data_IF_660135105194
#
_entry.id   IF_660135105194
#
_cell.length_a   1.000
_cell.length_b   1.000
_cell.length_c   1.000
_cell.angle_alpha   90.00
_cell.angle_beta   90.00
_cell.angle_gamma   90.00
#
_symmetry.space_group_name_H-M   'P 1'
#
loop_
_entity.id
_entity.type
_entity.pdbx_description
1 polymer ?
#
# COMPACT_ATOMS: atom_id res chain seq x y z
N UNK A 1 -18.30 -5.13 55.57
CA UNK A 1 -17.97 -3.85 55.39
C UNK A 1 -18.08 -3.56 54.08
N UNK A 2 -18.73 -2.18 53.84
CA UNK A 2 -19.53 -2.40 52.06
C UNK A 2 -18.44 -1.30 50.90
N UNK A 3 -18.25 -1.82 50.18
CA UNK A 3 -17.63 -0.86 48.92
C UNK A 3 -17.82 0.68 48.98
N UNK A 4 -16.51 1.49 49.52
CA UNK A 4 -16.93 2.75 48.82
C UNK A 4 -16.79 3.44 47.41
N UNK A 5 -17.38 4.06 46.86
CA UNK A 5 -17.91 4.82 45.54
C UNK A 5 -16.98 5.67 44.92
N UNK A 6 -16.45 6.04 43.95
CA UNK A 6 -15.73 6.83 43.24
C UNK A 6 -15.35 7.42 43.82
N UNK A 7 -14.22 8.66 42.97
CA UNK A 7 -14.52 10.03 42.58
C UNK A 7 -14.70 10.29 40.81
N UNK A 8 -15.24 10.42 40.31
CA UNK A 8 -15.25 11.14 38.62
C UNK A 8 -13.84 11.95 38.59
N UNK A 9 -13.18 11.57 37.40
CA UNK A 9 -12.29 12.27 37.29
C UNK A 9 -12.21 13.18 35.68
N UNK A 10 -12.24 14.81 35.27
CA UNK A 10 -12.91 14.91 34.38
C UNK A 10 -12.70 14.50 32.98
N UNK A 11 -13.32 15.36 31.80
CA UNK A 11 -12.81 15.41 30.44
C UNK A 11 -11.97 16.28 30.00
N UNK A 12 -10.87 15.70 30.11
CA UNK A 12 -9.64 16.24 29.31
C UNK A 12 -8.24 16.11 29.62
N UNK A 13 -7.61 14.52 29.34
CA UNK A 13 -6.48 14.12 29.30
C UNK A 13 -6.24 12.83 27.92
N UNK A 14 -6.94 13.16 27.02
CA UNK A 14 -6.30 12.55 25.95
C UNK A 14 -5.14 12.99 25.05
N UNK A 15 -4.38 12.53 25.48
CA UNK A 15 -2.91 13.40 24.90
C UNK A 15 -1.95 12.33 25.40
N UNK A 16 -1.39 11.70 24.17
CA UNK A 16 -0.24 11.01 24.09
C UNK A 16 -0.50 9.12 23.81
N UNK A 17 -1.08 8.58 22.35
CA UNK A 17 -0.80 7.49 21.67
C UNK A 17 0.78 8.15 21.02
N UNK A 18 1.51 8.25 21.47
CA UNK A 18 3.03 7.72 21.11
C UNK A 18 3.16 6.35 20.89
N UNK A 19 3.20 6.48 19.39
CA UNK A 19 3.47 4.87 18.75
C UNK A 19 4.58 4.02 19.43
N UNK A 20 3.89 2.86 20.19
CA UNK A 20 4.87 1.83 20.94
C UNK A 20 6.16 1.62 20.17
N UNK A 21 7.48 1.44 20.47
CA UNK A 21 8.35 1.42 20.08
C UNK A 21 9.02 -0.04 20.21
N UNK A 22 8.09 -0.61 20.78
CA UNK A 22 8.37 -1.96 20.68
C UNK A 22 8.23 -3.10 20.05
N UNK A 23 7.35 -2.86 19.02
CA UNK A 23 6.89 -3.76 17.67
C UNK A 23 7.78 -3.78 16.51
N UNK A 24 9.06 -4.95 16.64
CA UNK A 24 9.87 -5.44 15.91
C UNK A 24 9.64 -5.66 14.68
N UNK A 25 9.99 -5.33 13.47
CA UNK A 25 9.35 -5.23 11.59
C UNK A 25 9.41 -6.71 11.45
N UNK A 26 8.13 -6.93 10.84
CA UNK A 26 7.35 -8.07 11.18
C UNK A 26 8.56 -9.00 10.37
N UNK A 27 9.42 -9.59 10.86
CA UNK A 27 10.04 -11.19 11.24
C UNK A 27 10.43 -11.81 11.98
N UNK A 28 10.20 -11.57 13.40
CA UNK A 28 10.38 -12.44 14.58
C UNK A 28 8.92 -12.36 15.74
N UNK A 29 8.68 -12.90 16.09
CA UNK A 29 7.60 -13.52 16.82
C UNK A 29 5.84 -13.96 16.70
N UNK A 30 5.71 -14.97 15.83
CA UNK A 30 4.60 -15.15 15.45
C UNK A 30 3.58 -15.84 16.85
N UNK A 31 3.22 -15.52 17.48
CA UNK A 31 2.99 -15.80 19.22
C UNK A 31 2.36 -14.78 20.35
N UNK A 32 2.04 -13.89 20.49
CA UNK A 32 0.97 -13.24 20.63
C UNK A 32 0.61 -11.83 20.71
N UNK A 33 0.36 -11.78 19.73
CA UNK A 33 -0.85 -11.10 18.94
C UNK A 33 -2.47 -11.36 18.68
N UNK A 34 -3.01 -11.72 19.68
CA UNK A 34 -4.94 -12.09 19.58
C UNK A 34 -5.13 -10.63 19.74
N UNK A 35 -5.31 -9.97 18.74
CA UNK A 35 -6.67 -9.10 17.68
C UNK A 35 -5.74 -8.64 16.75
N UNK A 36 -5.43 -9.09 15.56
CA UNK A 36 -6.27 -8.30 14.47
C UNK A 36 -5.58 -6.85 13.45
N UNK A 37 -4.69 -6.22 13.54
CA UNK A 37 -3.83 -5.93 13.32
C UNK A 37 -2.92 -6.25 12.49
N UNK A 38 -2.74 -6.10 11.23
CA UNK A 38 -1.33 -6.50 10.52
C UNK A 38 -0.81 -5.15 10.15
N UNK A 39 -0.10 -4.60 11.34
CA UNK A 39 0.05 -3.42 9.83
C UNK A 39 1.66 -3.64 9.03
N UNK A 40 1.07 -3.31 7.83
CA UNK A 40 2.10 -2.93 6.64
C UNK A 40 3.26 -2.72 6.53
N UNK A 41 4.70 -3.36 6.61
CA UNK A 41 6.17 -2.46 6.67
C UNK A 41 6.22 -1.34 6.06
N UNK A 42 4.99 -0.84 5.03
CA UNK A 42 4.83 0.98 4.48
C UNK A 42 4.53 1.15 5.15
N UNK A 43 3.72 1.12 6.26
CA UNK A 43 3.22 2.15 7.41
C UNK A 43 4.69 2.54 7.97
N UNK A 44 5.74 2.31 8.38
CA UNK A 44 6.71 2.26 9.02
C UNK A 44 7.28 3.56 8.26
N UNK A 45 7.22 2.84 6.54
CA UNK A 45 8.03 4.10 5.78
C UNK A 45 7.53 4.97 5.35
N UNK A 46 6.33 5.19 5.85
CA UNK A 46 5.69 6.94 5.55
C UNK A 46 6.12 7.17 7.15
N UNK A 47 5.93 6.90 8.45
CA UNK A 47 6.21 7.85 9.51
C UNK A 47 7.82 7.75 9.28
N UNK A 48 8.57 7.04 8.74
CA UNK A 48 10.04 7.18 8.47
C UNK A 48 10.43 8.72 7.62
N UNK A 49 9.52 8.73 6.71
CA UNK A 49 9.99 9.63 5.86
C UNK A 49 9.42 11.11 6.65
N UNK A 50 8.61 11.13 7.28
CA UNK A 50 7.72 12.24 8.08
C UNK A 50 8.78 13.01 8.86
N UNK A 51 9.02 12.05 9.71
CA UNK A 51 10.40 12.59 10.52
C UNK A 51 11.78 12.85 9.30
N UNK A 52 12.11 12.40 9.28
CA UNK A 52 13.32 12.94 8.27
C UNK A 52 13.34 14.95 7.65
N UNK A 53 11.93 14.42 6.84
CA UNK A 53 11.83 15.23 6.16
C UNK A 53 11.16 16.94 7.10
N UNK A 54 10.68 16.17 8.19
CA UNK A 54 10.10 16.71 9.05
C UNK A 54 8.04 17.93 8.65
N UNK A 55 7.78 16.94 7.50
CA UNK A 55 6.63 17.24 7.35
C UNK A 55 6.00 16.04 6.83
N UNK A 56 4.72 16.09 7.62
CA UNK A 56 3.51 15.32 7.38
C UNK A 56 3.27 14.80 6.28
N UNK A 57 2.15 13.40 6.02
CA UNK A 57 2.02 13.52 4.32
C UNK A 57 1.96 14.64 3.12
N UNK A 58 1.76 15.37 3.50
CA UNK A 58 2.24 17.32 3.08
C UNK A 58 3.20 16.57 2.11
N UNK A 59 4.26 15.68 2.26
CA UNK A 59 5.09 15.30 1.39
C UNK A 59 5.16 14.85 0.53
N UNK A 60 3.87 14.05 0.80
CA UNK A 60 3.82 13.13 -1.22
C UNK A 60 2.80 13.92 -1.72
N UNK A 61 1.97 14.96 -1.14
CA UNK A 61 1.11 15.89 -2.06
C UNK A 61 1.85 16.73 -2.81
N UNK A 62 3.30 17.40 -2.28
CA UNK A 62 4.12 18.55 -2.71
C UNK A 62 5.29 17.73 -3.44
N UNK A 63 5.44 16.80 -3.53
CA UNK A 63 6.22 15.60 -4.50
C UNK A 63 5.79 14.51 -5.23
N UNK A 64 4.40 14.60 -4.99
CA UNK A 64 3.82 13.24 -6.00
C UNK A 64 2.59 13.82 -7.02
N UNK A 65 1.58 14.02 -5.84
CA UNK A 65 0.26 14.53 -6.29
C UNK A 65 0.16 16.18 -7.04
N UNK A 66 1.07 17.02 -6.44
CA UNK A 66 0.23 18.25 -7.26
C UNK A 66 1.73 17.92 -8.56
N UNK A 67 3.09 17.67 -8.76
CA UNK A 67 3.90 17.42 -10.04
C UNK A 67 2.61 16.45 -10.90
N UNK A 68 2.30 15.37 -10.41
CA UNK A 68 1.20 14.77 -11.26
C UNK A 68 -0.01 14.97 -11.58
N UNK A 69 -0.63 16.24 -10.96
CA UNK A 69 -1.76 16.68 -11.03
C UNK A 69 -2.71 16.00 -10.69
N UNK A 70 -2.70 15.17 -9.07
CA UNK A 70 -3.44 14.27 -8.85
C UNK A 70 -4.17 15.40 -7.82
N UNK A 71 -5.81 15.18 -8.60
CA UNK A 71 -6.39 16.05 -7.80
C UNK A 71 -7.72 14.79 -6.89
N UNK A 72 -7.99 14.05 -7.21
CA UNK A 72 -8.29 13.20 -6.85
C UNK A 72 -7.97 11.87 -5.55
N UNK A 73 -7.06 12.14 -5.39
CA UNK A 73 -6.28 11.34 -4.17
C UNK A 73 -6.27 11.92 -3.07
N UNK A 74 -6.55 11.57 -2.40
CA UNK A 74 -6.31 11.74 -0.53
C UNK A 74 -6.35 10.56 0.92
N UNK A 75 -5.23 10.69 1.84
CA UNK A 75 -5.54 9.98 3.09
C UNK A 75 -6.57 10.46 3.90
N UNK A 76 -7.12 11.91 3.72
CA UNK A 76 -7.58 12.01 5.05
C UNK A 76 -9.06 12.23 4.08
N UNK A 77 -10.00 11.35 3.89
CA UNK A 77 -11.38 11.60 3.21
C UNK A 77 -12.33 11.87 3.37
N UNK A 78 -12.74 12.73 4.95
CA UNK A 78 -13.46 13.56 5.67
C UNK A 78 -12.94 14.53 5.32
N UNK A 79 -12.17 15.11 5.27
CA UNK A 79 -11.87 16.33 4.62
C UNK A 79 -11.84 16.74 3.41
N UNK A 80 -12.83 15.98 2.34
CA UNK A 80 -12.81 16.05 0.99
C UNK A 80 -14.07 15.69 0.73
N UNK A 81 -15.40 16.72 1.13
CA UNK A 81 -16.84 16.75 0.88
C UNK A 81 -16.78 16.02 -0.69
N UNK A 82 -16.41 16.62 -1.57
CA UNK A 82 -16.28 16.50 -3.16
C UNK A 82 -15.95 15.11 -3.49
N UNK A 83 -14.82 14.47 -2.42
CA UNK A 83 -14.83 13.23 -2.97
C UNK A 83 -15.62 11.91 -1.93
N UNK A 84 -15.85 12.26 -0.94
CA UNK A 84 -16.52 11.74 -0.35
C UNK A 84 -18.30 11.51 -0.73
N UNK A 85 -18.53 12.23 -1.35
CA UNK A 85 -20.05 12.37 -2.65
C UNK A 85 -20.33 11.29 -3.42
N UNK A 86 -18.69 11.00 -4.17
CA UNK A 86 -18.41 10.04 -5.10
C UNK A 86 -17.66 8.98 -5.07
N UNK A 87 -17.71 8.60 -3.60
CA UNK A 87 -17.09 7.30 -3.04
C UNK A 87 -18.26 6.22 -3.71
N UNK A 88 -17.43 4.66 -4.39
CA UNK A 88 -18.53 4.01 -4.40
C UNK A 88 -18.69 3.21 -3.27
N UNK A 89 -19.70 2.63 -3.17
CA UNK A 89 -20.00 1.23 -2.03
C UNK A 89 -18.97 -0.32 -2.33
N UNK A 90 -18.51 -0.71 -1.46
CA UNK A 90 -18.45 -2.06 -1.68
C UNK A 90 -19.11 -3.21 -1.70
N UNK A 91 -18.70 -4.24 -2.33
CA UNK A 91 -19.17 -5.71 -2.38
C UNK A 91 -18.57 -6.65 -2.33
N UNK A 92 -19.54 -7.67 -1.38
CA UNK A 92 -18.77 -8.87 -0.97
C UNK A 92 -19.67 -9.88 -1.86
N UNK A 93 -18.47 -11.25 -2.20
CA UNK A 93 -19.49 -12.43 -2.71
C UNK A 93 -19.99 -13.36 -1.38
N UNK A 94 -21.08 -13.39 -1.83
CA UNK A 94 -21.87 -14.19 -1.07
C UNK A 94 -21.26 -15.87 -0.86
N UNK A 95 -21.14 -16.86 -0.03
CA UNK A 95 -21.45 -18.17 -0.37
C UNK A 95 -22.53 -18.83 -1.34
N UNK A 96 -23.44 -18.21 -1.97
CA UNK A 96 -23.91 -18.48 -3.20
C UNK A 96 -23.24 -17.49 -4.15
N UNK A 97 -23.97 -17.64 -5.55
CA UNK A 97 -23.08 -16.90 -6.92
C UNK A 97 -23.52 -15.62 -6.65
N UNK A 98 -24.10 -14.54 -5.50
CA UNK A 98 -25.02 -13.55 -5.67
C UNK A 98 -23.59 -12.23 -4.90
N UNK A 99 -24.25 -11.16 -5.06
CA UNK A 99 -23.50 -10.18 -4.46
C UNK A 99 -24.12 -9.29 -3.15
N UNK A 100 -23.59 -9.04 -2.06
CA UNK A 100 -24.24 -8.08 -1.23
C UNK A 100 -23.48 -7.24 -0.91
N UNK A 101 -24.47 -6.11 -0.68
CA UNK A 101 -23.93 -4.57 -0.19
C UNK A 101 -23.05 -4.77 0.78
N UNK A 102 -22.15 -3.96 1.41
CA UNK A 102 -21.25 -3.72 2.51
C UNK A 102 -21.30 -2.70 3.03
N UNK A 103 -22.07 -2.54 3.90
CA UNK A 103 -22.65 -1.04 4.62
C UNK A 103 -21.41 -0.36 5.34
N UNK A 104 -20.39 -0.53 5.62
CA UNK A 104 -19.14 0.20 6.11
C UNK A 104 -17.56 -0.41 5.38
N UNK A 105 -17.18 0.26 4.54
CA UNK A 105 -15.80 -0.40 4.07
C UNK A 105 -15.08 -0.77 5.26
N UNK A 106 -14.54 -2.32 5.21
CA UNK A 106 -14.51 -2.94 6.13
C UNK A 106 -12.78 -2.64 6.42
N UNK A 107 -12.14 -2.30 5.21
CA UNK A 107 -10.63 -1.97 4.98
C UNK A 107 -10.17 -0.65 5.15
N UNK A 108 -11.34 0.32 5.34
CA UNK A 108 -10.53 1.85 5.50
C UNK A 108 -11.90 2.86 6.55
N UNK A 109 -10.99 3.10 7.55
CA UNK A 109 -11.73 4.15 8.45
C UNK A 109 -11.14 5.79 7.78
N UNK A 110 -12.15 6.39 7.37
CA UNK A 110 -12.41 7.39 6.79
C UNK A 110 -11.57 8.89 7.62
N UNK A 111 -12.01 8.35 9.08
CA UNK A 111 -11.49 8.79 10.04
C UNK A 111 -10.25 8.83 10.87
N UNK A 112 -9.51 8.61 9.61
CA UNK A 112 -7.88 7.66 10.37
C UNK A 112 -7.51 9.24 10.62
N UNK A 113 -6.81 9.30 11.58
CA UNK A 113 -6.21 10.45 12.00
C UNK A 113 -4.63 11.00 11.46
N UNK A 114 -3.92 9.49 11.40
CA UNK A 114 -2.29 9.65 10.54
C UNK A 114 -2.49 9.20 8.94
N UNK A 115 -1.80 9.35 8.55
CA UNK A 115 -1.41 8.78 6.91
C UNK A 115 -0.88 7.46 6.83
N UNK A 116 -1.77 6.24 6.15
CA UNK A 116 -1.66 5.23 6.70
C UNK A 116 -0.64 5.14 5.14
N UNK A 117 0.68 4.83 5.10
CA UNK A 117 1.15 4.66 4.04
C UNK A 117 1.16 3.58 3.08
N UNK A 118 0.73 2.20 3.78
CA UNK A 118 0.76 0.85 3.09
C UNK A 118 -1.15 0.82 2.70
N UNK A 119 -2.05 1.44 2.72
CA UNK A 119 -3.23 1.23 2.43
C UNK A 119 -3.91 2.55 2.98
N UNK A 120 -3.39 3.53 3.40
CA UNK A 120 -4.92 4.65 3.77
C UNK A 120 -5.21 5.12 2.40
N UNK A 121 -4.76 5.45 0.91
CA UNK A 121 -5.26 6.50 0.09
C UNK A 121 -6.53 5.86 -0.32
N UNK A 122 -7.61 6.79 -0.56
CA UNK A 122 -8.65 6.97 -1.21
C UNK A 122 -7.82 7.41 -2.74
N UNK A 123 -9.03 7.03 -3.73
CA UNK A 123 -8.88 7.73 -5.01
C UNK A 123 -9.39 7.42 -6.43
N UNK A 124 -9.10 8.19 -7.01
CA UNK A 124 -10.04 7.74 -8.63
C UNK A 124 -9.18 6.95 -9.28
N UNK A 125 -9.51 5.73 -10.32
CA UNK A 125 -8.55 5.26 -10.46
C UNK A 125 -7.69 5.86 -11.57
N UNK A 126 -8.32 6.85 -12.26
CA UNK A 126 -8.01 7.48 -13.05
C UNK A 126 -6.38 8.05 -12.56
N UNK A 127 -6.53 8.46 -11.18
CA UNK A 127 -5.41 9.42 -10.35
C UNK A 127 -4.21 8.03 -10.68
N UNK A 128 -4.82 7.06 -10.31
CA UNK A 128 -3.26 5.71 -10.01
C UNK A 128 -3.21 5.52 -11.07
N UNK A 129 -3.20 5.55 -12.42
CA UNK A 129 -2.98 5.23 -13.48
C UNK A 129 -2.45 6.51 -14.32
N UNK A 130 -2.28 7.75 -13.48
CA UNK A 130 -1.22 8.94 -13.67
C UNK A 130 0.23 8.64 -13.11
N UNK A 131 0.05 7.64 -11.38
CA UNK A 131 1.11 7.10 -11.26
C UNK A 131 2.03 6.36 -12.03
N UNK A 132 1.43 5.38 -12.49
CA UNK A 132 1.94 3.81 -12.87
C UNK A 132 2.68 4.32 -14.64
N UNK A 133 2.12 5.27 -15.12
CA UNK A 133 2.33 6.18 -16.34
C UNK A 133 3.73 6.67 -16.01
N UNK A 134 3.43 7.26 -14.84
CA UNK A 134 4.97 7.87 -14.47
C UNK A 134 5.64 7.04 -14.40
N UNK A 135 5.19 6.30 -13.43
CA UNK A 135 6.78 5.13 -13.36
C UNK A 135 7.39 4.38 -14.81
N UNK A 136 6.24 4.25 -15.67
CA UNK A 136 6.40 3.11 -16.59
C UNK A 136 7.46 4.33 -17.60
N UNK A 137 7.14 5.46 -17.76
CA UNK A 137 8.12 6.86 -18.51
C UNK A 137 9.30 6.94 -18.03
N UNK A 138 9.40 6.57 -16.75
CA UNK A 138 10.48 6.65 -15.38
C UNK A 138 11.27 5.59 -16.06
N UNK A 139 11.26 4.62 -16.69
CA UNK A 139 11.83 3.17 -16.82
C UNK A 139 12.64 3.31 -18.64
N UNK A 140 11.36 3.77 -19.28
CA UNK A 140 11.86 3.90 -20.23
C UNK A 140 13.37 4.50 -20.93
N UNK A 141 13.95 4.05 -22.02
CA UNK A 141 15.17 4.58 -22.61
C UNK A 141 15.62 5.55 -23.01
N UNK A 142 14.06 6.63 -23.07
CA UNK A 142 14.16 8.28 -23.57
C UNK A 142 13.80 8.91 -21.50
N UNK A 143 14.24 7.93 -20.76
CA UNK A 143 14.38 8.78 -19.28
C UNK A 143 15.67 10.01 -18.86
N UNK A 144 15.57 10.41 -18.14
CA UNK A 144 16.95 11.26 -17.86
C UNK A 144 17.04 10.78 -16.13
N UNK A 145 18.17 11.09 -15.90
CA UNK A 145 18.89 10.93 -14.75
C UNK A 145 18.67 12.33 -14.03
N UNK A 146 18.19 13.57 -14.51
CA UNK A 146 18.32 14.71 -14.19
C UNK A 146 17.24 14.99 -13.27
N UNK A 147 16.80 16.40 -12.89
CA UNK A 147 15.60 16.94 -11.95
C UNK A 147 14.32 15.76 -12.67
N UNK A 148 13.35 15.73 -11.89
CA UNK A 148 11.95 15.67 -11.70
C UNK A 148 11.71 16.54 -12.95
N UNK A 149 10.76 15.45 -14.03
CA UNK A 149 10.25 16.40 -14.92
C UNK A 149 8.27 16.16 -15.10
N UNK A 150 7.84 16.13 -13.93
CA UNK A 150 6.26 16.59 -13.89
C UNK A 150 5.54 16.53 -15.09
N UNK A 151 4.27 16.28 -15.30
CA UNK A 151 3.58 14.91 -14.73
C UNK A 151 4.69 13.64 -15.83
N UNK A 152 5.87 13.54 -16.72
CA UNK A 152 6.25 12.67 -17.49
C UNK A 152 7.25 11.64 -16.35
N UNK A 153 8.01 12.34 -16.06
CA UNK A 153 8.77 11.08 -14.49
C UNK A 153 8.80 12.07 -13.26
N UNK A 154 9.05 11.09 -12.45
CA UNK A 154 8.83 11.65 -10.97
C UNK A 154 10.83 11.30 -10.90
N UNK A 155 10.72 10.08 -10.59
CA UNK A 155 11.93 9.69 -10.72
C UNK A 155 13.19 9.93 -11.60
N UNK A 156 14.12 9.54 -11.08
CA UNK A 156 15.68 9.56 -12.33
C UNK A 156 15.52 8.11 -12.48
N UNK A 157 16.00 8.67 -13.94
CA UNK A 157 16.01 6.42 -14.38
C UNK A 157 16.75 5.63 -13.71
N UNK A 158 17.77 5.69 -13.17
CA UNK A 158 18.15 5.41 -12.13
C UNK A 158 17.58 4.59 -11.24
N UNK A 159 17.27 5.47 -10.41
CA UNK A 159 16.37 5.16 -9.34
C UNK A 159 14.83 4.36 -9.85
N UNK A 160 14.33 4.51 -10.76
CA UNK A 160 13.45 4.11 -11.60
C UNK A 160 13.78 2.29 -11.62
N UNK A 161 14.90 2.26 -12.55
CA UNK A 161 15.29 1.24 -12.60
C UNK A 161 15.61 0.13 -11.37
N UNK A 162 16.42 0.86 -10.45
CA UNK A 162 16.84 0.46 -8.77
C UNK A 162 15.10 -0.57 -8.25
N UNK A 163 14.14 0.32 -8.40
CA UNK A 163 12.70 -0.40 -7.83
C UNK A 163 12.98 -1.54 -8.40
N UNK A 164 13.17 -2.15 -9.91
CA UNK A 164 13.45 -3.83 -10.90
C UNK A 164 14.32 -4.56 -10.23
N UNK A 165 15.23 -3.88 -9.27
CA UNK A 165 16.46 -5.14 -9.24
C UNK A 165 16.01 -5.82 -8.11
N UNK A 166 16.58 -6.72 -7.59
CA UNK A 166 16.29 -8.20 -6.83
C UNK A 166 16.71 -7.52 -5.61
N UNK A 167 15.43 -7.47 -4.56
CA UNK A 167 15.84 -6.72 -3.37
C UNK A 167 15.60 -7.71 -2.33
N UNK A 168 15.60 -8.98 -3.04
CA UNK A 168 15.75 -9.93 -1.34
C UNK A 168 16.90 -11.01 -1.76
N UNK A 169 17.09 -11.67 -0.86
CA UNK A 169 18.09 -12.84 -0.72
C UNK A 169 17.33 -13.85 -1.13
N UNK A 170 18.10 -15.11 -1.38
CA UNK A 170 18.06 -16.06 -1.90
C UNK A 170 17.01 -16.94 -0.74
N UNK A 171 17.38 -17.18 0.55
CA UNK A 171 16.60 -17.32 1.21
C UNK A 171 15.17 -16.74 1.38
N UNK A 172 14.89 -15.78 1.12
CA UNK A 172 13.33 -14.67 1.22
C UNK A 172 12.94 -15.16 -0.05
N UNK A 173 13.40 -15.25 -0.40
CA UNK A 173 13.22 -15.64 -2.07
C UNK A 173 12.76 -16.87 -2.29
N UNK A 174 13.10 -18.35 -1.71
CA UNK A 174 12.80 -19.19 -1.29
C UNK A 174 11.89 -19.17 -0.42
N UNK A 175 11.48 -18.49 0.49
CA UNK A 175 10.49 -18.70 1.15
C UNK A 175 9.11 -17.96 0.50
N UNK A 176 9.42 -16.84 0.10
CA UNK A 176 8.61 -16.39 -1.54
C UNK A 176 8.19 -17.38 -2.00
N UNK A 177 8.31 -18.57 -3.04
CA UNK A 177 7.94 -18.98 -3.54
C UNK A 177 7.15 -20.36 -3.07
N UNK A 178 7.72 -20.66 -1.70
CA UNK A 178 6.99 -21.59 -0.97
C UNK A 178 5.62 -20.99 -0.21
N UNK A 179 5.45 -20.13 0.31
CA UNK A 179 4.70 -19.09 0.33
C UNK A 179 3.20 -19.22 -0.75
N UNK A 180 3.47 -18.38 -2.33
CA UNK A 180 2.50 -18.90 -3.42
C UNK A 180 2.19 -20.10 -4.04
N UNK A 181 3.24 -21.57 -3.49
CA UNK A 181 2.70 -22.67 -3.88
C UNK A 181 1.79 -23.21 -2.88
N UNK A 182 2.05 -23.08 -1.46
CA UNK A 182 0.97 -23.42 -0.62
C UNK A 182 0.32 -22.58 -0.14
N UNK A 183 0.16 -21.52 -0.14
CA UNK A 183 -1.47 -20.63 -0.44
C UNK A 183 -1.70 -20.12 -1.55
N UNK A 184 -2.79 -20.74 -2.03
CA UNK A 184 -3.03 -20.17 -3.34
C UNK A 184 -4.13 -18.89 -3.34
N UNK A 185 -4.78 -18.99 -1.98
CA UNK A 185 -5.48 -17.05 -2.10
C UNK A 185 -4.48 -16.52 -1.66
N UNK A 186 -2.79 -16.04 -1.46
CA UNK A 186 -2.26 -15.35 -1.14
C UNK A 186 -1.99 -14.99 -2.98
N UNK A 187 -1.35 -15.83 -3.63
CA UNK A 187 -0.98 -15.67 -5.06
C UNK A 187 -2.20 -15.61 -5.98
N UNK A 188 -3.39 -15.41 -5.54
CA UNK A 188 -4.32 -14.94 -6.60
C UNK A 188 -4.37 -13.35 -5.80
N UNK A 189 -4.19 -13.31 -4.49
CA UNK A 189 -3.86 -11.56 -4.24
C UNK A 189 -3.34 -10.50 -4.56
N UNK A 190 -2.06 -11.50 -5.36
CA UNK A 190 -0.91 -10.96 -5.75
C UNK A 190 -0.92 -10.99 -7.32
N UNK A 191 -2.19 -10.82 -7.97
CA UNK A 191 -2.12 -10.94 -9.64
C UNK A 191 -2.38 -11.88 -10.49
N UNK A 192 -2.68 -13.02 -9.59
CA UNK A 192 -3.13 -14.38 -10.47
C UNK A 192 -1.72 -14.77 -11.37
N UNK A 193 -0.33 -15.17 -11.29
CA UNK A 193 0.71 -15.25 -11.45
C UNK A 193 0.66 -16.75 -10.99
N UNK A 194 0.80 -18.10 -12.52
CA UNK A 194 0.87 -19.15 -12.25
C UNK A 194 1.84 -19.67 -11.06
N UNK A 195 1.13 -20.14 -10.27
CA UNK A 195 2.14 -20.88 -8.80
C UNK A 195 3.35 -20.99 -8.71
N UNK A 196 3.92 -21.85 -10.18
CA UNK A 196 5.18 -22.29 -10.69
C UNK A 196 5.96 -21.30 -10.94
N UNK A 197 5.29 -20.29 -11.52
CA UNK A 197 6.31 -19.10 -12.29
C UNK A 197 7.71 -18.90 -11.30
N UNK A 198 8.38 -18.74 -11.60
CA UNK A 198 9.88 -17.51 -10.82
C UNK A 198 9.16 -16.21 -10.33
N UNK A 199 9.31 -16.10 -9.27
CA UNK A 199 9.02 -15.14 -8.95
C UNK A 199 10.35 -14.10 -7.52
N UNK A 200 10.20 -12.93 -7.72
CA UNK A 200 10.92 -12.38 -6.97
C UNK A 200 10.37 -10.78 -6.39
N UNK A 201 11.15 -9.88 -5.91
CA UNK A 201 11.16 -8.65 -4.93
C UNK A 201 11.68 -7.65 -5.34
N UNK A 202 10.65 -6.60 -5.56
CA UNK A 202 11.34 -4.92 -6.08
C UNK A 202 11.08 -4.25 -5.15
N UNK A 203 11.65 -2.92 -5.58
CA UNK A 203 10.95 -2.17 -4.49
C UNK A 203 9.57 -1.32 -5.02
N UNK A 204 8.70 -2.19 -4.82
CA UNK A 204 7.36 -1.43 -4.69
C UNK A 204 6.19 -2.70 -5.16
N UNK A 205 6.97 -3.96 -5.42
CA UNK A 205 5.81 -5.23 -5.76
C UNK A 205 6.65 -6.58 -5.70
N UNK A 206 6.11 -7.19 -6.73
CA UNK A 206 6.56 -8.35 -6.67
C UNK A 206 6.88 -8.54 -8.39
N UNK A 207 8.41 -9.05 -8.79
CA UNK A 207 8.96 -9.37 -10.25
C UNK A 207 8.64 -11.02 -10.40
N UNK A 208 8.17 -10.90 -12.16
CA UNK A 208 7.87 -12.04 -12.90
C UNK A 208 9.38 -12.15 -13.52
N UNK A 209 9.78 -13.25 -13.12
CA UNK A 209 11.06 -13.96 -13.24
C UNK A 209 11.49 -14.84 -14.67
N UNK A 210 9.80 -14.73 -15.35
CA UNK A 210 10.35 -15.48 -16.63
C UNK A 210 9.22 -14.89 -17.74
N UNK A 211 9.42 -15.18 -18.51
CA UNK A 211 8.12 -15.00 -20.15
C UNK A 211 6.66 -15.80 -20.09
N UNK A 212 5.65 -15.18 -19.79
CA UNK A 212 4.55 -16.11 -19.77
C UNK A 212 3.68 -15.58 -20.87
N UNK A 213 3.82 -16.90 -21.52
CA UNK A 213 2.69 -17.20 -22.53
C UNK A 213 1.51 -15.86 -23.21
N UNK A 214 2.10 -14.78 -23.82
CA UNK A 214 0.58 -14.28 -24.32
C UNK A 214 0.18 -13.49 -23.21
N UNK A 215 1.01 -13.39 -21.82
CA UNK A 215 0.96 -12.70 -20.90
C UNK A 215 1.97 -11.45 -20.47
N UNK A 216 2.61 -11.57 -19.63
CA UNK A 216 3.48 -10.75 -18.76
C UNK A 216 4.81 -11.04 -19.12
N UNK A 217 5.53 -10.27 -19.51
CA UNK A 217 7.19 -10.41 -19.67
C UNK A 217 8.05 -10.36 -18.26
N UNK A 218 9.07 -11.17 -18.52
CA UNK A 218 10.07 -10.85 -17.98
C UNK A 218 10.30 -9.76 -17.04
N UNK A 219 10.48 -9.34 -15.82
CA UNK A 219 10.77 -8.34 -15.39
C UNK A 219 9.22 -6.90 -15.51
N UNK A 220 8.37 -7.65 -15.35
CA UNK A 220 7.42 -6.69 -15.00
C UNK A 220 7.14 -7.18 -13.50
N UNK A 221 6.52 -5.67 -13.21
CA UNK A 221 6.34 -5.64 -11.50
C UNK A 221 5.13 -5.65 -11.43
N UNK A 222 4.48 -6.13 -10.50
CA UNK A 222 2.95 -6.59 -10.33
C UNK A 222 2.51 -6.24 -8.27
N UNK A 223 1.54 -5.38 -8.20
CA UNK A 223 1.39 -5.54 -6.62
C UNK A 223 -0.38 -5.58 -7.07
N UNK A 224 -1.22 -5.64 -5.40
CA UNK A 224 -2.52 -6.26 -5.70
C UNK A 224 -3.20 -4.85 -3.78
N UNK A 225 -3.98 -4.48 -4.06
CA UNK A 225 -4.86 -3.87 -3.12
C UNK A 225 -5.89 -4.08 -2.55
N UNK A 226 -6.32 -4.46 -1.60
CA UNK A 226 -7.82 -4.61 -0.84
C UNK A 226 -8.81 -3.29 -1.76
N UNK A 227 -10.02 -3.65 -2.49
CA UNK A 227 -10.70 -5.20 -2.22
C UNK A 227 -10.69 -6.07 -3.43
N UNK A 228 -10.06 -5.83 -4.67
CA UNK A 228 -9.60 -6.59 -5.16
C UNK A 228 -9.13 -6.43 -6.45
N UNK A 229 -8.12 -5.03 -5.75
CA UNK A 229 -7.32 -3.75 -7.11
C UNK A 229 -6.40 -4.68 -7.32
N UNK A 230 -5.51 -4.61 -8.29
CA UNK A 230 -4.20 -5.11 -9.26
C UNK A 230 -3.71 -4.33 -10.01
N UNK A 231 -2.54 -4.12 -10.41
CA UNK A 231 -1.92 -3.00 -11.24
C UNK A 231 -0.57 -4.00 -11.65
N UNK A 232 -0.02 -3.50 -12.93
CA UNK A 232 0.92 -3.99 -13.34
C UNK A 232 1.87 -3.02 -14.12
N UNK A 233 3.21 -3.51 -14.19
CA UNK A 233 4.19 -2.15 -14.23
C UNK A 233 5.36 -2.95 -15.04
#
# INVERSE_FOLDING_TARGET
MPAKSEPFLAPGSWLRTRLDFSTTPAFSELDRWKRGQRTSPLEWVGVLIERLTRYSSLDMIDNMFEPLGLKDLTFFLATRPDLTSRIVSMSERTKQPTFQHVARQPCFEPDMEDAQGGGGIFGAPGEYMKIIRASLRATDASACDGPAIPPAQLLRRSTANAMFELQINDGARKALQQAMAYVPRLNDMLGGIPSATSKDWGMGGMLIMEDLPRRRRKGTMTWGGRPNLAWVN
#
